data_IF_630449307887
#
_entry.id   IF_630449307887
#
_cell.length_a   1.000
_cell.length_b   1.000
_cell.length_c   1.000
_cell.angle_alpha   90.00
_cell.angle_beta   90.00
_cell.angle_gamma   90.00
#
_symmetry.space_group_name_H-M   'P 1'
#
loop_
_entity.id
_entity.type
_entity.pdbx_description
1 polymer ?
#
# COMPACT_ATOMS: atom_id res chain seq x y z
N UNK A 1 -3.60 -5.46 45.64
CA UNK A 1 -2.66 -6.45 45.21
C UNK A 1 -3.38 -6.27 42.96
N UNK A 2 -3.53 -4.93 42.87
CA UNK A 2 -3.96 -4.76 41.28
C UNK A 2 -3.28 -5.68 40.30
N UNK A 3 -3.80 -7.01 39.72
CA UNK A 3 -2.61 -7.14 38.56
C UNK A 3 -3.03 -6.66 37.52
N UNK A 4 -1.80 -6.38 36.85
CA UNK A 4 -1.11 -5.21 36.44
C UNK A 4 -0.30 -6.17 35.08
N UNK A 5 -1.32 -7.24 34.80
CA UNK A 5 0.46 -8.78 34.10
C UNK A 5 -0.42 -8.71 32.62
N UNK A 6 -2.06 -8.18 32.62
CA UNK A 6 -2.43 -8.55 31.05
C UNK A 6 -2.28 -7.41 30.00
N UNK A 7 -1.75 -6.53 30.33
CA UNK A 7 -1.55 -5.25 28.99
C UNK A 7 -0.30 -5.66 28.27
N UNK A 8 0.96 -6.41 28.75
CA UNK A 8 1.68 -6.32 28.02
C UNK A 8 1.81 -7.15 26.82
N UNK A 9 0.83 -8.64 27.02
CA UNK A 9 0.49 -9.89 26.07
C UNK A 9 -0.45 -9.29 24.66
N UNK A 10 -1.60 -7.82 25.50
CA UNK A 10 -2.87 -7.46 24.07
C UNK A 10 -1.56 -6.38 23.46
N UNK A 11 -0.98 -5.72 23.88
CA UNK A 11 0.09 -4.60 22.90
C UNK A 11 1.08 -5.78 22.17
N UNK A 12 2.03 -6.53 22.44
CA UNK A 12 2.48 -7.62 21.86
C UNK A 12 1.83 -7.92 20.61
N UNK A 13 0.18 -8.70 20.66
CA UNK A 13 -0.18 -9.50 19.90
C UNK A 13 -0.88 -8.65 18.27
N UNK A 14 -0.98 -7.27 18.88
CA UNK A 14 -1.54 -6.12 18.22
C UNK A 14 -0.03 -5.64 17.23
N UNK A 15 0.78 -5.48 18.06
CA UNK A 15 2.14 -5.60 17.00
C UNK A 15 2.60 -5.99 16.14
N UNK A 16 2.02 -7.82 16.47
CA UNK A 16 2.45 -8.30 15.29
C UNK A 16 1.34 -8.79 14.76
N UNK A 17 -0.01 -8.19 14.93
CA UNK A 17 -0.24 -8.39 14.06
C UNK A 17 -0.64 -7.06 12.54
N UNK A 18 -0.18 -5.81 13.41
CA UNK A 18 0.07 -4.79 12.61
C UNK A 18 1.51 -5.01 11.70
N UNK A 19 2.44 -5.45 11.79
CA UNK A 19 3.39 -6.50 11.07
C UNK A 19 3.24 -7.45 10.01
N UNK A 20 2.55 -8.44 10.52
CA UNK A 20 1.64 -9.21 9.46
C UNK A 20 0.69 -8.87 8.44
N UNK A 21 -0.14 -7.53 8.56
CA UNK A 21 -0.63 -7.00 7.69
C UNK A 21 0.39 -5.76 7.08
N UNK A 22 0.92 -5.52 7.40
CA UNK A 22 2.05 -4.79 6.32
C UNK A 22 2.69 -5.63 5.51
N UNK A 23 3.26 -6.37 5.88
CA UNK A 23 4.12 -7.55 5.14
C UNK A 23 2.60 -8.39 4.01
N UNK A 24 1.34 -8.38 4.20
CA UNK A 24 0.70 -8.92 2.91
C UNK A 24 0.07 -7.93 2.32
N UNK A 25 0.63 -6.92 2.88
CA UNK A 25 0.01 -5.95 1.47
C UNK A 25 1.46 -5.34 0.95
N UNK A 26 2.35 -5.32 1.13
CA UNK A 26 3.98 -5.23 0.64
C UNK A 26 3.74 -6.68 -0.60
N UNK A 27 3.44 -7.56 0.22
CA UNK A 27 3.69 -9.47 -1.05
C UNK A 27 2.47 -9.29 -2.18
N UNK A 28 0.99 -8.26 -1.65
CA UNK A 28 0.31 -8.32 -2.71
C UNK A 28 0.63 -6.91 -3.89
N UNK A 29 1.21 -6.05 -3.50
CA UNK A 29 2.13 -4.82 -4.11
C UNK A 29 3.11 -5.07 -5.06
N UNK A 30 3.49 -6.63 -4.66
CA UNK A 30 5.04 -6.33 -5.49
C UNK A 30 5.04 -6.55 -7.35
N UNK A 31 4.16 -7.19 -7.77
CA UNK A 31 3.92 -6.93 -9.36
C UNK A 31 3.60 -5.83 -9.79
N UNK A 32 2.69 -5.30 -8.55
CA UNK A 32 2.53 -3.64 -9.38
C UNK A 32 3.07 -3.29 -8.82
N UNK A 33 4.12 -2.55 -8.46
CA UNK A 33 5.57 -2.19 -7.91
C UNK A 33 6.50 -2.12 -9.08
N UNK A 34 6.95 -3.77 -9.48
CA UNK A 34 7.79 -3.81 -10.74
C UNK A 34 7.12 -3.24 -11.97
N UNK A 35 5.81 -3.04 -12.13
CA UNK A 35 5.11 -2.52 -13.05
C UNK A 35 5.30 -0.95 -13.14
N UNK A 36 4.94 -0.66 -12.08
CA UNK A 36 5.45 0.87 -11.92
C UNK A 36 6.51 1.53 -12.23
N UNK A 37 7.90 0.45 -11.55
CA UNK A 37 9.38 0.52 -11.89
C UNK A 37 9.20 0.46 -13.69
N UNK A 38 9.06 0.58 -14.26
CA UNK A 38 8.67 0.38 -16.25
C UNK A 38 8.85 1.53 -16.88
N UNK A 39 7.77 2.23 -15.64
CA UNK A 39 7.63 3.97 -15.88
C UNK A 39 9.11 4.86 -15.93
N UNK A 40 9.32 5.70 -17.06
CA UNK A 40 10.36 6.18 -17.17
C UNK A 40 10.51 7.21 -15.87
N UNK A 41 11.60 7.18 -15.24
CA UNK A 41 12.16 8.23 -14.15
C UNK A 41 11.89 9.30 -14.27
N UNK A 42 12.24 10.57 -15.15
CA UNK A 42 12.42 11.48 -15.78
C UNK A 42 10.51 11.92 -15.71
N UNK A 43 9.90 11.03 -16.55
CA UNK A 43 8.03 11.54 -16.56
C UNK A 43 7.71 11.53 -15.48
N UNK A 44 7.92 10.59 -14.43
CA UNK A 44 7.38 10.30 -13.27
C UNK A 44 7.85 11.49 -12.57
N UNK A 45 9.16 11.46 -12.71
CA UNK A 45 9.23 13.10 -11.97
C UNK A 45 8.96 14.37 -12.47
N UNK A 46 8.91 14.48 -13.82
CA UNK A 46 8.07 15.63 -13.96
C UNK A 46 6.64 15.53 -13.66
N UNK A 47 6.01 14.55 -13.98
CA UNK A 47 4.65 14.47 -13.33
C UNK A 47 4.10 15.00 -11.44
N UNK A 48 5.15 14.40 -10.81
CA UNK A 48 5.31 15.16 -9.78
C UNK A 48 5.20 16.36 -9.59
N UNK A 49 6.73 16.43 -10.21
CA UNK A 49 7.17 18.45 -9.80
C UNK A 49 6.08 19.17 -10.49
N UNK A 50 5.57 18.97 -11.65
CA UNK A 50 4.49 19.52 -11.62
C UNK A 50 2.88 19.45 -11.84
N UNK A 51 3.08 18.34 -10.51
CA UNK A 51 1.79 18.17 -9.86
C UNK A 51 0.69 18.10 -11.18
N UNK A 52 1.24 17.28 -12.25
CA UNK A 52 0.02 16.61 -12.76
C UNK A 52 -0.78 15.08 -12.56
N UNK A 53 -0.92 15.25 -11.60
CA UNK A 53 -2.19 14.83 -10.74
C UNK A 53 -3.08 13.22 -11.20
N UNK A 54 -3.61 13.47 -12.42
CA UNK A 54 -4.56 13.07 -13.43
C UNK A 54 -3.94 12.25 -13.89
N UNK A 55 -2.17 12.76 -13.79
CA UNK A 55 -1.69 11.61 -15.28
C UNK A 55 -1.40 10.36 -14.44
N UNK A 56 -0.72 10.85 -12.78
CA UNK A 56 -0.45 9.95 -12.19
C UNK A 56 -1.82 9.20 -11.77
N UNK A 57 -2.62 9.73 -11.32
CA UNK A 57 -4.36 8.86 -11.08
C UNK A 57 -4.14 7.49 -12.22
N UNK A 58 -4.31 8.09 -13.88
CA UNK A 58 -4.84 7.34 -14.99
C UNK A 58 -3.16 6.30 -14.84
N UNK A 59 -2.15 6.95 -14.75
CA UNK A 59 -0.72 5.58 -14.68
C UNK A 59 -1.26 4.72 -13.75
N UNK A 60 -1.28 5.15 -12.25
CA UNK A 60 -1.83 4.06 -11.15
C UNK A 60 -2.62 2.92 -11.39
N UNK A 61 -3.97 3.53 -11.86
CA UNK A 61 -5.21 3.16 -12.71
C UNK A 61 -4.72 1.92 -13.78
N UNK A 62 -4.17 2.06 -14.73
CA UNK A 62 -3.80 1.56 -15.78
C UNK A 62 -3.27 0.30 -15.26
N UNK A 63 -2.07 0.78 -14.58
CA UNK A 63 -1.00 -0.53 -13.70
C UNK A 63 -1.77 -1.56 -12.91
N UNK A 64 -2.55 -0.78 -12.20
CA UNK A 64 -3.43 -1.57 -11.25
C UNK A 64 -4.26 -2.99 -11.72
N UNK A 65 -5.09 -2.19 -12.82
CA UNK A 65 -5.94 -3.27 -13.61
C UNK A 65 -5.62 -4.14 -14.32
N UNK A 66 -3.81 -4.14 -14.35
CA UNK A 66 -3.15 -5.59 -14.26
C UNK A 66 -3.65 -6.67 -13.44
N UNK A 67 -2.98 -6.66 -12.14
CA UNK A 67 -2.90 -7.59 -10.78
C UNK A 67 -4.34 -7.26 -10.23
N UNK A 68 -4.86 -6.25 -10.12
CA UNK A 68 -6.24 -6.26 -9.13
C UNK A 68 -7.21 -5.80 -9.74
N UNK A 69 -8.58 -6.06 -9.44
CA UNK A 69 -9.98 -5.39 -9.52
C UNK A 69 -10.29 -4.07 -10.09
N UNK A 70 -10.71 -3.93 -10.78
CA UNK A 70 -11.35 -2.14 -11.07
C UNK A 70 -11.47 -1.74 -9.83
N UNK A 71 -11.16 0.07 -9.43
CA UNK A 71 -10.98 0.64 -8.70
C UNK A 71 -10.41 0.06 -7.01
N UNK A 72 -10.36 -0.95 -7.10
CA UNK A 72 -9.40 -1.43 -5.54
C UNK A 72 -8.14 -1.01 -4.95
N UNK A 73 -6.95 -0.59 -6.22
CA UNK A 73 -5.90 0.30 -5.92
C UNK A 73 -6.32 1.44 -6.79
N UNK A 74 -6.16 2.90 -5.51
CA UNK A 74 -6.35 4.44 -6.69
C UNK A 74 -5.00 5.21 -5.88
N UNK A 75 -4.77 5.90 -6.56
CA UNK A 75 -3.80 7.14 -6.20
C UNK A 75 -4.67 8.25 -5.05
N UNK A 76 -3.77 8.25 -4.23
CA UNK A 76 -4.14 9.22 -2.79
C UNK A 76 -3.85 10.33 -2.90
N UNK A 77 -3.87 10.79 -4.59
CA UNK A 77 -3.50 12.30 -4.75
C UNK A 77 -2.33 13.53 -4.03
N UNK A 78 -1.40 12.78 -3.46
CA UNK A 78 -0.32 12.63 -3.28
C UNK A 78 1.01 12.41 -3.55
N UNK A 79 1.81 13.02 -3.59
CA UNK A 79 3.41 12.43 -4.76
C UNK A 79 4.75 12.83 -4.14
N UNK A 80 5.69 12.71 -3.65
CA UNK A 80 6.65 13.22 -3.73
C UNK A 80 7.72 12.55 -4.26
N UNK A 81 8.90 13.44 -4.47
CA UNK A 81 10.10 13.17 -5.63
C UNK A 81 11.35 13.73 -4.22
N UNK A 82 11.93 12.48 -4.33
CA UNK A 82 13.55 12.89 -3.39
C UNK A 82 14.74 12.71 -4.40
N UNK A 83 15.48 14.21 -4.87
CA UNK A 83 16.95 14.40 -6.03
C UNK A 83 17.75 14.42 -5.07
N UNK A 84 18.84 14.13 -5.62
CA UNK A 84 20.46 14.73 -5.33
C UNK A 84 21.00 14.20 -5.96
N UNK A 85 22.27 14.85 -6.27
CA UNK A 85 23.18 14.93 -7.83
C UNK A 85 24.22 13.52 -7.21
N UNK A 86 24.22 12.62 -6.04
CA UNK A 86 24.95 11.72 -5.95
C UNK A 86 24.33 10.22 -5.63
N UNK A 87 23.19 10.26 -5.62
CA UNK A 87 21.89 8.96 -5.05
C UNK A 87 20.96 9.45 -6.01
N UNK A 88 20.56 7.92 -6.33
CA UNK A 88 19.22 7.68 -7.44
C UNK A 88 18.03 8.27 -6.86
N UNK A 89 17.32 8.58 -7.75
CA UNK A 89 15.76 9.33 -7.48
C UNK A 89 15.39 8.68 -6.61
N UNK A 90 14.00 9.07 -6.08
CA UNK A 90 13.61 8.26 -5.07
C UNK A 90 12.09 9.53 -5.17
N UNK A 91 10.64 8.29 -5.64
CA UNK A 91 9.23 8.69 -5.91
C UNK A 91 8.45 7.70 -5.19
N UNK A 92 7.64 8.80 -4.42
CA UNK A 92 6.51 8.64 -2.99
C UNK A 92 5.57 8.79 -3.47
N UNK A 93 4.66 7.62 -3.95
CA UNK A 93 2.87 8.04 -3.92
C UNK A 93 2.21 7.52 -3.25
N UNK A 94 1.59 8.39 -2.52
CA UNK A 94 -0.13 7.67 -2.27
C UNK A 94 -0.80 7.27 -2.50
N UNK A 95 -1.34 5.96 -2.26
CA UNK A 95 -2.43 5.22 -2.71
C UNK A 95 -3.23 4.42 -1.82
N UNK A 96 -4.35 4.36 -2.01
CA UNK A 96 -5.89 3.65 -1.10
C UNK A 96 -5.93 2.10 -2.12
N UNK A 97 -6.22 1.36 -0.68
CA UNK A 97 -6.80 -0.15 -0.95
C UNK A 97 -7.85 0.04 -0.50
N UNK A 98 -9.22 0.05 -1.03
CA UNK A 98 -10.19 -0.59 -0.76
C UNK A 98 -11.16 -1.74 -1.40
N UNK A 99 -11.36 -2.73 -0.13
CA UNK A 99 -11.61 -3.74 -0.71
C UNK A 99 -12.71 -4.73 0.23
N UNK A 100 -13.50 -5.27 0.10
CA UNK A 100 -14.48 -6.10 1.01
C UNK A 100 -14.34 -5.20 2.66
N UNK A 101 -14.52 -4.03 2.55
CA UNK A 101 -14.79 -2.80 3.57
C UNK A 101 -13.78 -2.90 4.74
N UNK A 102 -12.59 -3.00 3.70
CA UNK A 102 -11.27 -2.50 4.40
C UNK A 102 -10.32 -1.78 3.70
N UNK A 103 -10.20 -0.29 4.21
CA UNK A 103 -9.61 0.40 4.12
C UNK A 103 -7.93 0.40 4.08
N UNK A 104 -7.09 1.05 2.87
CA UNK A 104 -5.61 1.16 3.61
C UNK A 104 -5.17 2.20 2.81
N UNK A 105 -4.94 3.35 3.64
CA UNK A 105 -3.73 4.13 3.42
C UNK A 105 -1.85 4.03 3.73
N UNK A 106 -1.71 4.06 2.53
CA UNK A 106 -0.20 3.75 2.50
C UNK A 106 0.23 4.42 1.06
N UNK A 107 2.12 5.01 1.58
CA UNK A 107 2.46 5.12 0.43
C UNK A 107 3.42 4.20 -0.34
N UNK A 108 3.82 4.51 -1.80
CA UNK A 108 4.76 3.36 -2.55
C UNK A 108 5.59 4.33 -2.68
N UNK A 109 6.92 3.53 -2.06
CA UNK A 109 8.38 4.49 -2.53
C UNK A 109 8.87 4.02 -3.50
N UNK A 110 9.12 4.49 -4.76
CA UNK A 110 10.35 3.78 -6.15
C UNK A 110 11.74 4.17 -5.57
N UNK A 111 12.28 3.42 -5.37
CA UNK A 111 13.76 3.25 -5.58
C UNK A 111 14.65 2.65 -5.48
N UNK A 112 16.16 3.17 -5.18
CA UNK A 112 17.21 2.14 -4.94
C UNK A 112 17.44 2.14 -3.69
N UNK A 113 18.25 1.16 -3.13
CA UNK A 113 18.08 -0.22 -3.41
C UNK A 113 16.90 -0.83 -3.24
N UNK A 114 16.05 -0.51 -2.63
CA UNK A 114 14.44 -0.96 -1.91
C UNK A 114 13.51 -0.17 -2.59
N UNK A 115 12.09 -0.62 -2.90
CA UNK A 115 11.30 0.00 -2.80
C UNK A 115 10.15 -0.35 -1.64
N UNK A 116 9.72 0.78 -1.01
CA UNK A 116 8.81 -0.04 0.41
C UNK A 116 7.46 0.51 -0.07
N UNK A 117 6.57 -0.24 1.09
CA UNK A 117 5.31 0.33 1.18
C UNK A 117 5.39 0.54 2.76
N UNK A 118 4.68 1.71 2.84
CA UNK A 118 4.58 2.68 4.14
C UNK A 118 3.26 2.66 4.37
N UNK A 119 2.77 1.86 5.45
CA UNK A 119 1.11 1.56 5.73
C UNK A 119 1.01 3.14 6.72
N UNK A 120 0.28 4.55 6.61
CA UNK A 120 -0.08 5.02 7.11
C UNK A 120 -1.19 4.30 8.24
N UNK A 121 -2.30 4.33 7.87
CA UNK A 121 -3.78 4.03 8.49
C UNK A 121 -4.53 2.50 7.43
N UNK A 122 -4.67 1.31 8.36
CA UNK A 122 -5.89 0.93 8.37
C UNK A 122 -7.12 0.69 9.13
N UNK A 123 -8.37 0.71 8.16
CA UNK A 123 -9.62 0.82 8.94
C UNK A 123 -10.29 -0.23 8.13
N UNK A 124 -11.27 -0.87 8.86
CA UNK A 124 -12.43 -2.17 8.84
C UNK A 124 -13.48 -1.56 9.13
N UNK A 125 -14.87 -1.34 8.44
CA UNK A 125 -15.89 -1.32 8.54
C UNK A 125 -16.47 -2.27 9.35
N UNK A 126 -17.14 -1.76 10.66
CA UNK A 126 -17.51 -2.92 11.98
C UNK A 126 -16.22 -3.50 12.23
N UNK A 127 -15.04 -2.78 12.57
CA UNK A 127 -13.99 -3.80 13.46
C UNK A 127 -14.39 -4.36 14.43
N UNK A 128 -13.37 -5.34 14.11
CA UNK A 128 -13.40 -6.32 15.45
C UNK A 128 -12.59 -6.07 16.58
N UNK A 129 -12.73 -6.39 17.74
CA UNK A 129 -12.11 -6.02 18.69
C UNK A 129 -11.11 -7.22 18.95
N UNK A 130 -10.78 -7.63 18.38
CA UNK A 130 -9.81 -8.98 17.96
C UNK A 130 -9.13 -8.56 16.73
N UNK A 131 -7.74 -8.65 16.52
CA UNK A 131 -6.49 -8.05 16.00
C UNK A 131 -6.25 -9.14 15.21
N UNK A 132 -6.56 -10.38 15.14
CA UNK A 132 -6.33 -11.59 14.47
C UNK A 132 -7.28 -11.78 13.63
N UNK A 133 -8.75 -11.21 13.82
CA UNK A 133 -10.23 -11.31 12.84
C UNK A 133 -10.13 -10.17 12.00
N UNK A 134 -9.51 -9.27 12.22
CA UNK A 134 -8.85 -7.61 11.04
C UNK A 134 -7.85 -8.21 10.22
N UNK A 135 -6.81 -8.72 10.84
CA UNK A 135 -5.58 -9.12 9.75
C UNK A 135 -6.45 -10.38 8.85
N UNK A 136 -7.51 -11.45 9.06
CA UNK A 136 -7.70 -12.48 8.26
C UNK A 136 -8.74 -11.69 7.23
N UNK A 137 -9.34 -10.49 8.00
CA UNK A 137 -10.17 -9.89 6.75
C UNK A 137 -9.45 -8.43 6.03
N UNK A 138 -8.39 -8.42 6.33
CA UNK A 138 -7.17 -7.95 5.05
C UNK A 138 -6.86 -9.01 4.04
N UNK A 139 -6.60 -9.91 5.11
CA UNK A 139 -6.07 -10.95 3.47
C UNK A 139 -6.74 -11.64 3.16
N UNK A 140 -8.28 -11.98 3.17
CA UNK A 140 -9.44 -11.81 2.53
C UNK A 140 -9.96 -10.77 1.32
N UNK A 141 -9.51 -9.54 1.75
CA UNK A 141 -9.89 -8.19 0.71
C UNK A 141 -8.20 -8.38 -0.23
N UNK A 142 -7.46 -8.58 0.38
CA UNK A 142 -6.01 -8.53 -0.56
C UNK A 142 -6.35 -9.54 -1.60
N UNK A 143 -6.53 -11.13 -1.45
CA UNK A 143 -6.83 -12.16 -1.87
C UNK A 143 -7.83 -12.10 -3.00
N UNK A 144 -9.26 -11.66 -2.69
CA UNK A 144 -10.57 -11.61 -3.30
C UNK A 144 -10.04 -10.24 -4.37
N UNK A 145 -9.08 -9.29 -4.00
CA UNK A 145 -9.27 -8.00 -4.68
C UNK A 145 -8.52 -8.69 -6.19
N UNK A 146 -7.30 -9.92 -5.85
CA UNK A 146 -6.48 -9.85 -7.26
C UNK A 146 -7.43 -9.87 -8.54
N UNK A 147 -7.12 -9.35 -9.60
CA UNK A 147 -7.33 -9.85 -11.14
C UNK A 147 -7.44 -11.06 -11.52
N UNK A 148 -8.78 -11.51 -12.10
CA UNK A 148 -9.04 -12.97 -12.62
C UNK A 148 -7.66 -13.21 -13.89
N UNK A 149 -6.62 -14.21 -13.69
CA UNK A 149 -5.83 -14.52 -14.78
C UNK A 149 -6.65 -14.79 -16.37
N UNK A 150 -6.42 -13.60 -16.98
CA UNK A 150 -6.39 -13.49 -18.41
C UNK A 150 -5.88 -14.66 -19.18
N UNK A 151 -7.39 -15.72 -19.25
CA UNK A 151 -6.91 -17.09 -19.89
C UNK A 151 -7.01 -16.45 -21.57
#
# INVERSE_FOLDING_TARGET
>A
MQDHTGGNGKAAVAALADEQRKEALALALKDFTSEMKLVDVVDLVAFVRTEQHGNIADLVRSSAELFFKDDTLRYGMAAGVDLDWDRPPTISLDLEFYHKGVWVYFSLVLGEPENAVNVSYIEFTNASDDPEENTRRLLEALDDARAQARG
#
